data_IF_311416550942
#
_entry.id   IF_311416550942
#
_cell.length_a   1.000
_cell.length_b   1.000
_cell.length_c   1.000
_cell.angle_alpha   90.00
_cell.angle_beta   90.00
_cell.angle_gamma   90.00
#
_symmetry.space_group_name_H-M   'P 1'
#
loop_
_entity.id
_entity.type
_entity.pdbx_description
1 polymer ?
#
# COMPACT_ATOMS: atom_id res chain seq x y z
N UNK A 1 39.56 -27.72 29.68
CA UNK A 1 39.88 -26.27 28.88
C UNK A 1 38.37 -26.21 27.74
N UNK A 2 37.93 -27.24 27.48
CA UNK A 2 37.12 -27.11 26.32
C UNK A 2 35.36 -26.75 26.59
N UNK A 3 35.69 -27.60 28.19
CA UNK A 3 34.02 -27.02 28.41
C UNK A 3 33.29 -25.39 28.71
N UNK A 4 34.68 -24.21 28.69
CA UNK A 4 34.31 -22.93 28.92
C UNK A 4 34.06 -22.59 27.30
N UNK A 5 35.00 -23.06 26.27
CA UNK A 5 34.49 -22.56 25.26
C UNK A 5 33.48 -23.02 24.71
N UNK A 6 32.64 -23.98 24.41
CA UNK A 6 31.76 -24.41 24.06
C UNK A 6 30.30 -24.05 24.90
N UNK A 7 30.75 -23.26 26.40
CA UNK A 7 29.54 -22.68 27.10
C UNK A 7 29.55 -21.26 26.21
N UNK A 8 30.39 -20.76 26.16
CA UNK A 8 30.56 -19.42 24.87
C UNK A 8 30.08 -19.42 23.92
N UNK A 9 30.23 -20.62 23.34
CA UNK A 9 29.53 -20.81 22.13
C UNK A 9 28.20 -20.61 21.93
N UNK A 10 27.48 -21.61 22.77
CA UNK A 10 26.21 -22.19 22.92
C UNK A 10 25.99 -20.36 23.55
N UNK A 11 26.56 -19.64 24.69
CA UNK A 11 25.77 -18.32 25.31
C UNK A 11 25.79 -17.33 23.94
N UNK A 12 26.53 -17.47 23.46
CA UNK A 12 27.00 -16.50 21.85
C UNK A 12 25.17 -16.68 20.92
N UNK A 13 24.99 -18.18 20.77
CA UNK A 13 24.58 -18.74 19.79
C UNK A 13 22.47 -18.13 20.45
N UNK A 14 22.34 -18.65 21.82
CA UNK A 14 21.35 -18.14 22.31
C UNK A 14 21.21 -16.48 22.26
N UNK A 15 22.09 -15.97 22.19
CA UNK A 15 22.04 -14.37 22.37
C UNK A 15 21.99 -14.07 20.71
N UNK A 16 22.40 -14.66 20.11
CA UNK A 16 22.22 -14.00 18.64
C UNK A 16 21.09 -14.62 18.04
N UNK A 17 20.51 -15.89 18.17
CA UNK A 17 18.97 -16.07 18.74
C UNK A 17 17.90 -15.23 19.29
N UNK A 18 18.38 -15.10 20.36
CA UNK A 18 17.31 -13.75 21.04
C UNK A 18 17.97 -11.99 20.13
N UNK A 19 18.49 -11.78 19.45
CA UNK A 19 18.79 -10.84 19.01
C UNK A 19 18.06 -11.11 17.53
N UNK A 20 17.85 -12.16 16.81
CA UNK A 20 17.21 -12.34 15.73
C UNK A 20 16.01 -12.38 16.25
N UNK A 21 15.23 -13.04 17.05
CA UNK A 21 13.68 -12.83 17.49
C UNK A 21 13.27 -11.73 17.53
N UNK A 22 14.52 -10.74 18.45
CA UNK A 22 13.55 -9.33 19.06
C UNK A 22 14.18 -8.49 17.52
N UNK A 23 15.02 -9.16 16.67
CA UNK A 23 14.74 -8.07 15.20
C UNK A 23 13.48 -8.50 15.02
N UNK A 24 13.36 -9.47 14.10
CA UNK A 24 12.05 -10.49 14.02
C UNK A 24 10.85 -9.70 14.55
N UNK A 25 10.81 -9.45 16.12
CA UNK A 25 9.81 -9.20 16.77
C UNK A 25 9.20 -7.60 15.96
N UNK A 26 10.38 -7.16 15.92
CA UNK A 26 10.65 -5.04 15.30
C UNK A 26 10.18 -4.76 13.91
N UNK A 27 10.64 -5.96 13.18
CA UNK A 27 9.97 -5.52 11.47
C UNK A 27 8.65 -6.58 11.69
N UNK A 28 7.88 -7.51 12.55
CA UNK A 28 6.44 -7.83 12.37
C UNK A 28 5.88 -6.72 13.04
N UNK A 29 6.30 -6.15 14.24
CA UNK A 29 5.71 -5.31 14.63
C UNK A 29 5.58 -3.72 13.58
N UNK A 30 6.56 -3.28 13.25
CA UNK A 30 6.69 -1.88 12.08
C UNK A 30 6.43 -2.52 10.90
N UNK A 31 5.73 -3.35 10.25
CA UNK A 31 5.16 -3.71 9.15
C UNK A 31 3.46 -3.97 9.61
N UNK A 32 3.21 -4.26 10.55
CA UNK A 32 1.84 -4.52 11.15
C UNK A 32 1.09 -2.79 11.22
N UNK A 33 2.06 -1.55 12.07
CA UNK A 33 1.75 -0.31 11.85
C UNK A 33 1.96 0.31 10.93
N UNK A 34 2.81 -0.04 9.80
CA UNK A 34 2.47 0.50 8.71
C UNK A 34 1.36 0.27 7.59
N UNK A 35 0.89 -1.18 7.83
CA UNK A 35 -0.19 -1.56 7.02
C UNK A 35 -1.40 -0.73 7.50
N UNK A 36 -1.65 -0.69 8.93
CA UNK A 36 -2.67 -0.10 9.82
C UNK A 36 -2.07 1.95 9.27
N UNK A 37 -1.24 2.44 9.03
CA UNK A 37 -1.10 3.69 8.54
C UNK A 37 -1.86 3.75 7.13
N UNK A 38 -1.17 3.14 6.58
CA UNK A 38 -2.18 2.84 4.87
C UNK A 38 -3.11 2.63 4.20
N UNK A 39 -3.60 1.92 5.58
CA UNK A 39 -4.87 1.23 5.43
C UNK A 39 -5.72 2.50 5.80
N UNK A 40 -5.17 3.38 6.85
CA UNK A 40 -5.89 4.67 7.14
C UNK A 40 -5.91 5.86 6.18
N UNK A 41 -4.98 5.91 5.60
CA UNK A 41 -4.29 6.53 4.11
C UNK A 41 -5.33 6.47 3.10
N UNK A 42 -5.57 4.97 2.70
CA UNK A 42 -6.12 4.56 1.94
C UNK A 42 -8.41 5.39 2.04
N UNK A 43 -8.21 4.87 3.56
CA UNK A 43 -9.60 5.39 4.03
C UNK A 43 -9.99 6.82 3.47
N UNK A 44 -8.80 7.74 3.93
CA UNK A 44 -8.87 9.18 3.59
C UNK A 44 -8.84 9.59 2.55
N UNK A 45 -7.93 9.00 1.40
CA UNK A 45 -8.16 9.46 0.36
C UNK A 45 -9.20 9.00 -1.00
N UNK A 46 -10.12 7.82 0.01
CA UNK A 46 -11.69 7.34 -0.46
C UNK A 46 -12.53 8.60 -0.08
N UNK A 47 -12.37 8.95 0.98
CA UNK A 47 -13.25 9.90 2.02
C UNK A 47 -13.40 11.28 0.86
N UNK A 48 -11.93 11.92 0.29
CA UNK A 48 -11.72 13.12 0.15
C UNK A 48 -12.20 13.08 -1.13
N UNK A 49 -11.79 11.79 -2.06
CA UNK A 49 -12.57 11.53 -3.34
C UNK A 49 -13.87 11.50 -3.55
N UNK A 50 -14.57 11.26 -2.38
CA UNK A 50 -16.39 11.04 -2.24
C UNK A 50 -16.50 12.38 -2.25
N UNK A 51 -16.10 13.59 -1.60
CA UNK A 51 -16.30 14.59 -0.88
C UNK A 51 -16.09 15.54 -1.90
N UNK A 52 -15.49 15.42 -2.88
CA UNK A 52 -15.61 16.05 -4.11
C UNK A 52 -16.00 15.55 -5.44
N UNK A 53 -16.33 13.84 -5.10
CA UNK A 53 -17.47 13.80 -6.14
C UNK A 53 -18.89 14.70 -6.03
N UNK A 54 -19.22 14.45 -4.94
CA UNK A 54 -20.37 15.06 -4.24
C UNK A 54 -20.35 16.37 -4.28
N UNK A 55 -19.44 17.59 -4.46
CA UNK A 55 -19.75 18.97 -4.71
C UNK A 55 -19.23 19.48 -5.77
N UNK A 56 -18.60 18.42 -6.97
CA UNK A 56 -18.84 18.38 -8.33
C UNK A 56 -20.10 18.44 -8.69
N UNK A 57 -20.98 17.46 -8.27
CA UNK A 57 -22.26 16.76 -8.70
C UNK A 57 -23.41 17.72 -8.09
N UNK A 58 -22.91 18.23 -7.21
CA UNK A 58 -23.98 19.27 -6.26
C UNK A 58 -23.70 20.20 -7.38
N UNK A 59 -22.16 21.25 -7.47
CA UNK A 59 -22.42 22.51 -8.14
C UNK A 59 -22.66 22.70 -9.60
N UNK A 60 -22.02 21.37 -10.00
CA UNK A 60 -22.58 21.17 -11.28
C UNK A 60 -24.31 20.68 -11.82
N UNK A 61 -24.99 21.25 -10.41
CA UNK A 61 -26.68 20.76 -11.27
C UNK A 61 -26.75 19.27 -11.46
N UNK A 62 -26.59 18.05 -11.06
CA UNK A 62 -26.19 17.21 -10.89
C UNK A 62 -26.11 16.54 -12.36
N UNK A 63 -25.34 17.30 -13.59
CA UNK A 63 -25.06 16.98 -14.22
C UNK A 63 -23.76 15.91 -14.33
N UNK A 64 -23.04 15.28 -15.26
CA UNK A 64 -21.96 14.25 -15.41
C UNK A 64 -21.14 14.94 -16.03
N UNK A 65 -20.16 15.80 -15.45
CA UNK A 65 -18.63 16.35 -15.36
C UNK A 65 -17.47 15.58 -15.28
N UNK A 66 -16.89 15.53 -16.79
CA UNK A 66 -15.74 15.00 -16.22
C UNK A 66 -14.73 14.81 -15.14
N UNK A 67 -14.47 15.79 -15.06
CA UNK A 67 -14.21 15.98 -13.01
C UNK A 67 -14.65 15.18 -12.15
N UNK A 68 -15.88 14.69 -12.05
CA UNK A 68 -16.08 13.93 -11.36
C UNK A 68 -15.74 12.13 -12.04
N UNK A 69 -15.99 12.03 -12.88
CA UNK A 69 -15.23 10.56 -13.53
C UNK A 69 -13.93 10.33 -12.87
N UNK A 70 -13.05 11.35 -13.12
CA UNK A 70 -11.85 11.59 -12.46
C UNK A 70 -11.37 11.08 -10.82
N UNK A 71 -12.59 11.22 -10.23
CA UNK A 71 -12.58 11.52 -8.48
C UNK A 71 -13.48 10.02 -8.17
N UNK A 72 -14.13 9.40 -8.99
CA UNK A 72 -14.50 8.00 -9.23
C UNK A 72 -13.59 7.32 -9.42
N UNK A 73 -12.43 7.63 -10.42
CA UNK A 73 -11.39 6.62 -10.58
C UNK A 73 -10.44 6.64 -9.14
N UNK A 74 -10.47 7.75 -8.80
CA UNK A 74 -9.35 8.04 -7.26
C UNK A 74 -10.05 7.36 -6.04
N UNK A 75 -11.31 7.38 -6.21
CA UNK A 75 -12.20 6.48 -4.96
C UNK A 75 -11.69 4.92 -5.20
N UNK A 76 -12.09 4.53 -6.31
CA UNK A 76 -11.84 2.88 -6.64
C UNK A 76 -10.81 2.91 -6.83
N UNK A 77 -9.39 3.52 -7.06
CA UNK A 77 -8.09 3.11 -6.95
C UNK A 77 -7.77 2.81 -4.84
N UNK A 78 -8.20 3.92 -4.23
CA UNK A 78 -8.49 3.98 -3.05
C UNK A 78 -9.04 2.34 -2.39
N UNK A 79 -10.35 2.31 -3.05
CA UNK A 79 -10.55 0.93 -2.56
C UNK A 79 -9.95 -0.41 -3.23
N UNK A 80 -9.57 -0.30 -4.41
CA UNK A 80 -8.54 -1.59 -5.04
C UNK A 80 -7.38 -1.72 -4.32
N UNK A 81 -6.47 -0.66 -3.42
CA UNK A 81 -5.42 -0.71 -2.73
C UNK A 81 -5.85 -1.36 -1.30
N UNK A 82 -6.96 -0.99 -0.82
CA UNK A 82 -7.15 -1.44 0.80
C UNK A 82 -7.94 -3.20 0.00
N UNK A 83 -8.51 -3.56 -0.98
CA UNK A 83 -8.39 -4.86 -1.08
C UNK A 83 -6.94 -5.45 -1.65
N UNK A 84 -6.11 -4.52 -2.32
CA UNK A 84 -4.72 -5.45 -2.26
C UNK A 84 -3.98 -5.47 -1.05
N UNK A 85 -3.77 -4.64 0.02
CA UNK A 85 -3.39 -4.64 1.12
C UNK A 85 -3.93 -5.62 1.94
N UNK A 86 -5.19 -5.77 2.45
CA UNK A 86 -5.73 -6.82 2.85
C UNK A 86 -5.47 -8.33 2.56
N UNK A 87 -5.60 -8.27 0.94
CA UNK A 87 -5.37 -9.25 0.08
C UNK A 87 -6.74 -10.53 0.37
N UNK A 88 -7.64 -9.89 -0.02
CA UNK A 88 -9.29 -10.35 0.49
C UNK A 88 -9.56 -11.52 -0.58
N UNK A 89 -9.08 -10.85 -2.11
CA UNK A 89 -8.86 -12.02 -2.85
C UNK A 89 -7.67 -11.95 -3.31
N UNK A 90 -7.15 -12.51 -4.79
CA UNK A 90 -6.10 -12.65 -5.80
C UNK A 90 -5.83 -11.41 -5.72
N UNK A 91 -4.42 -10.85 -5.17
CA UNK A 91 -3.94 -9.71 -5.05
C UNK A 91 -3.63 -9.33 -6.25
N UNK A 92 -2.75 -9.86 -7.32
CA UNK A 92 -2.45 -10.06 -8.45
C UNK A 92 -3.69 -9.15 -9.63
N UNK A 93 -4.95 -9.65 -9.32
CA UNK A 93 -5.91 -8.91 -10.50
C UNK A 93 -5.67 -7.40 -9.60
N UNK A 94 -5.84 -7.34 -7.99
CA UNK A 94 -6.21 -5.93 -8.12
C UNK A 94 -5.21 -4.88 -8.35
N UNK A 95 -3.96 -5.74 -8.43
CA UNK A 95 -2.72 -4.93 -8.77
C UNK A 95 -3.01 -4.36 -10.17
N UNK A 96 -3.16 -5.37 -11.29
CA UNK A 96 -3.22 -5.44 -12.52
C UNK A 96 -4.57 -4.09 -12.37
N UNK A 97 -5.89 -4.31 -11.96
CA UNK A 97 -6.79 -3.21 -12.47
C UNK A 97 -5.99 -1.47 -11.66
N UNK A 98 -5.61 -1.96 -10.21
CA UNK A 98 -5.40 -0.46 -10.14
C UNK A 98 -4.38 0.03 -10.44
N UNK A 99 -3.40 -0.66 -11.42
CA UNK A 99 -2.09 -0.31 -12.25
C UNK A 99 -2.77 0.34 -13.57
N UNK A 100 -3.56 -0.26 -14.31
CA UNK A 100 -4.36 0.07 -15.14
C UNK A 100 -5.36 1.61 -14.87
N UNK A 101 -5.92 1.60 -13.72
CA UNK A 101 -6.63 2.82 -13.69
C UNK A 101 -5.46 3.76 -13.14
N UNK A 102 -4.55 3.43 -12.34
CA UNK A 102 -3.43 4.83 -12.47
C UNK A 102 -2.77 4.99 -13.25
N UNK A 103 -2.07 4.06 -14.29
CA UNK A 103 -1.94 4.52 -15.87
C UNK A 103 -3.15 5.75 -16.29
N UNK A 104 -4.19 5.40 -16.73
CA UNK A 104 -5.06 6.23 -16.88
C UNK A 104 -5.25 7.55 -16.47
N UNK A 105 -5.17 7.47 -14.92
CA UNK A 105 -5.36 9.02 -13.75
C UNK A 105 -4.08 9.51 -14.01
N UNK A 106 -2.87 9.09 -14.31
CA UNK A 106 -1.83 9.92 -14.49
C UNK A 106 -1.91 10.06 -15.94
N UNK A 107 -2.10 9.32 -16.71
CA UNK A 107 -1.64 9.28 -18.44
C UNK A 107 -3.01 11.17 -18.72
N UNK A 108 -4.31 10.90 -18.03
CA UNK A 108 -5.30 11.81 -18.34
C UNK A 108 -4.82 13.30 -17.40
N UNK A 109 -4.11 13.43 -16.19
CA UNK A 109 -3.50 14.06 -15.23
C UNK A 109 -2.64 14.81 -16.50
N UNK A 110 -1.73 14.08 -16.95
CA UNK A 110 -0.54 14.57 -17.67
C UNK A 110 -1.11 15.49 -18.99
N UNK A 111 -2.00 14.47 -19.32
CA UNK A 111 -2.59 15.16 -20.91
C UNK A 111 -3.11 16.59 -20.60
N UNK A 112 -4.09 17.08 -18.86
CA UNK A 112 -4.38 17.92 -19.00
C UNK A 112 -3.49 19.45 -18.65
N UNK A 113 -1.91 18.96 -17.65
CA UNK A 113 -0.83 20.04 -17.56
C UNK A 113 -0.66 20.70 -18.92
N UNK A 114 -0.34 19.23 -19.96
CA UNK A 114 0.13 19.19 -21.16
C UNK A 114 -0.61 20.33 -21.95
N UNK A 115 -2.16 19.98 -22.04
CA UNK A 115 -2.62 21.15 -22.78
C UNK A 115 -2.59 22.54 -22.03
N UNK A 116 -2.77 22.70 -20.45
CA UNK A 116 -2.91 24.19 -19.86
C UNK A 116 -1.80 24.69 -20.22
N UNK A 117 -0.39 23.88 -20.21
CA UNK A 117 1.06 24.88 -20.06
C UNK A 117 1.32 25.04 -21.57
N UNK A 118 1.11 24.16 -22.31
CA UNK A 118 1.79 24.52 -24.24
C UNK A 118 0.64 25.35 -24.96
N UNK A 119 -0.45 24.55 -24.71
CA UNK A 119 -1.63 24.98 -25.73
C UNK A 119 -2.19 26.17 -25.02
N UNK A 120 -1.92 26.19 -23.92
CA UNK A 120 -3.05 27.57 -23.11
C UNK A 120 -4.85 26.74 -23.13
N UNK A 121 -5.27 25.60 -23.64
CA UNK A 121 -6.81 25.47 -23.28
C UNK A 121 -7.06 25.05 -22.14
N UNK A 122 -8.00 25.73 -21.49
CA UNK A 122 -8.49 25.25 -20.15
C UNK A 122 -8.96 24.01 -20.09
N UNK A 123 -7.93 23.11 -19.31
CA UNK A 123 -8.63 21.96 -18.73
C UNK A 123 -9.62 21.85 -18.43
N UNK A 124 -10.25 20.21 -18.33
CA UNK A 124 -11.64 19.85 -17.57
C UNK A 124 -11.56 19.83 -15.94
N UNK A 125 -10.55 20.00 -15.36
CA UNK A 125 -9.92 19.39 -14.47
C UNK A 125 -9.55 20.57 -13.58
N UNK A 126 -10.31 20.75 -12.22
CA UNK A 126 -9.96 22.07 -11.63
C UNK A 126 -8.41 22.37 -11.34
N UNK A 127 -7.77 23.32 -10.92
CA UNK A 127 -6.20 23.64 -10.37
C UNK A 127 -6.11 23.00 -8.78
N UNK A 128 -6.79 22.73 -8.02
CA UNK A 128 -6.97 21.62 -6.86
C UNK A 128 -6.85 20.44 -7.02
N UNK A 129 -7.35 19.91 -8.38
CA UNK A 129 -7.72 18.23 -8.67
C UNK A 129 -6.22 17.54 -8.66
N UNK A 130 -5.83 16.83 -7.84
CA UNK A 130 -4.31 15.95 -8.05
C UNK A 130 -5.10 14.56 -7.92
N UNK A 131 -4.03 13.46 -8.71
CA UNK A 131 -4.56 12.20 -8.98
C UNK A 131 -4.44 11.74 -7.10
N UNK A 132 -4.46 12.26 -6.55
CA UNK A 132 -4.71 11.20 -5.09
C UNK A 132 -4.86 10.00 -4.51
N UNK A 133 -5.77 9.00 -6.05
CA UNK A 133 -5.76 7.77 -5.73
C UNK A 133 -4.90 6.97 -6.69
N UNK A 134 -4.08 7.40 -7.78
CA UNK A 134 -2.89 6.98 -8.22
C UNK A 134 -1.96 7.20 -7.69
N UNK A 135 -1.64 8.57 -6.80
CA UNK A 135 -0.45 8.33 -5.50
C UNK A 135 -0.84 7.54 -4.35
N UNK A 136 -2.14 7.04 -3.71
CA UNK A 136 -2.25 6.16 -2.70
C UNK A 136 -1.78 5.14 -3.20
N UNK A 137 -2.60 4.82 -4.45
CA UNK A 137 -2.18 3.20 -5.10
C UNK A 137 -0.34 2.79 -5.47
N UNK A 138 0.05 3.95 -5.84
CA UNK A 138 1.86 3.96 -5.75
C UNK A 138 2.32 4.05 -4.67
N UNK A 139 1.82 4.19 -3.70
CA UNK A 139 2.58 3.93 -1.99
C UNK A 139 2.04 3.05 -1.50
N UNK A 140 0.90 2.42 -1.87
CA UNK A 140 0.59 1.14 -1.06
C UNK A 140 1.71 -0.20 -2.18
N UNK A 141 1.38 0.26 -3.16
CA UNK A 141 2.41 -1.08 -4.02
C UNK A 141 3.44 -1.03 -3.24
N UNK A 142 4.52 -0.08 -3.84
CA UNK A 142 5.92 0.44 -3.38
C UNK A 142 6.16 -0.24 -2.11
N UNK A 143 5.22 0.07 -0.73
CA UNK A 143 5.20 -0.45 0.56
C UNK A 143 4.67 -2.06 0.34
N UNK A 144 3.72 -2.51 -0.22
CA UNK A 144 3.90 -4.11 -0.32
C UNK A 144 5.11 -5.00 -0.66
N UNK A 145 5.76 -4.46 -1.92
CA UNK A 145 6.90 -4.96 -2.01
C UNK A 145 8.22 -5.04 -1.47
N UNK A 146 8.57 -4.38 -0.87
CA UNK A 146 9.57 -3.47 0.20
C UNK A 146 9.52 -3.93 1.48
N UNK A 147 8.25 -4.43 2.24
CA UNK A 147 7.94 -4.41 3.86
C UNK A 147 7.35 -5.06 3.94
N UNK A 148 5.84 -5.34 3.44
CA UNK A 148 4.54 -6.40 3.79
C UNK A 148 5.06 -7.78 3.72
N UNK A 149 6.15 -8.68 2.09
CA UNK A 149 6.11 -9.42 1.65
C UNK A 149 6.92 -10.22 2.19
N UNK A 150 8.09 -9.31 2.41
CA UNK A 150 9.15 -9.49 4.08
C UNK A 150 8.46 -10.48 4.76
N UNK A 151 7.60 -9.84 5.55
CA UNK A 151 7.00 -10.20 6.54
C UNK A 151 6.13 -11.60 6.39
N UNK A 152 5.49 -11.98 5.42
CA UNK A 152 4.80 -13.07 5.41
C UNK A 152 5.43 -14.46 5.45
N UNK A 153 6.77 -13.88 4.56
CA UNK A 153 8.31 -14.80 4.33
C UNK A 153 8.35 -15.28 5.54
N UNK A 154 8.57 -14.07 6.36
CA UNK A 154 9.61 -14.71 8.10
C UNK A 154 8.60 -15.38 8.70
N UNK A 155 6.95 -14.68 8.94
CA UNK A 155 6.44 -15.35 10.00
C UNK A 155 5.82 -17.15 9.30
N UNK A 156 5.49 -17.34 7.95
CA UNK A 156 5.92 -18.60 7.26
C UNK A 156 7.15 -19.44 7.92
N UNK A 157 8.46 -18.83 8.10
CA UNK A 157 9.20 -19.43 8.54
C UNK A 157 9.68 -19.42 9.49
N UNK A 158 9.18 -18.97 10.68
CA UNK A 158 9.17 -18.80 12.09
C UNK A 158 8.11 -20.29 12.40
N UNK A 159 6.86 -20.38 11.77
CA UNK A 159 5.69 -21.54 12.15
C UNK A 159 6.07 -22.62 11.63
N UNK A 160 7.35 -22.84 9.91
CA UNK A 160 7.64 -23.59 10.04
C UNK A 160 8.70 -24.09 10.91
N UNK A 161 9.58 -23.72 11.31
CA UNK A 161 10.83 -24.02 12.31
C UNK A 161 10.21 -24.56 13.96
N UNK A 162 8.86 -24.02 14.69
CA UNK A 162 8.14 -24.40 15.46
C UNK A 162 7.41 -25.66 15.15
N UNK A 163 6.75 -25.64 14.00
CA UNK A 163 6.28 -26.70 13.92
C UNK A 163 7.62 -27.95 13.41
N UNK A 164 8.58 -28.17 12.92
CA UNK A 164 9.68 -28.90 13.29
C UNK A 164 10.34 -29.31 14.64
N UNK A 165 10.32 -28.14 15.14
CA UNK A 165 10.62 -28.53 16.88
C UNK A 165 10.05 -28.96 17.58
N UNK A 166 8.22 -28.98 17.33
CA UNK A 166 7.31 -30.08 18.06
C UNK A 166 7.50 -31.37 17.89
N UNK A 167 8.03 -31.83 16.33
CA UNK A 167 7.94 -32.79 15.60
C UNK A 167 9.08 -33.59 16.40
N UNK A 168 9.99 -32.86 16.98
CA UNK A 168 11.33 -33.92 17.13
C UNK A 168 11.46 -33.78 19.28
N UNK A 169 10.19 -33.07 19.71
CA UNK A 169 10.04 -33.43 20.72
C UNK A 169 9.10 -34.85 20.63
#
# INVERSE_FOLDING_TARGET
MNKRKDNKKKSSREQLEQDVLKHHAKTVYFNGLWKDFLTKACVMVGGVALYHTYALFRDGNFALHFGMVFEIISFALAMLSLLFLHRLAKPLVFFKLGFSLMLLQCGWYSLQIVNLRWYHIKGELTPEQIPMGAMCFIVTWASDRYMIRSESIAQNATQAVEHITKKLE
#
